data_IF_637055283883
#
_entry.id   IF_637055283883
#
_cell.length_a   1.000
_cell.length_b   1.000
_cell.length_c   1.000
_cell.angle_alpha   90.00
_cell.angle_beta   90.00
_cell.angle_gamma   90.00
#
_symmetry.space_group_name_H-M   'P 1'
#
loop_
_entity.id
_entity.type
_entity.pdbx_description
1 polymer ?
#
# COMPACT_ATOMS: atom_id res chain seq x y z
N UNK A 1 22.65 -8.80 4.67
CA UNK A 1 22.10 -9.40 5.73
C UNK A 1 22.10 -10.85 5.49
N UNK A 2 22.67 -11.96 6.33
CA UNK A 2 21.73 -13.04 6.03
C UNK A 2 20.77 -13.56 7.34
N UNK A 3 19.90 -13.99 7.53
CA UNK A 3 18.92 -14.66 8.34
C UNK A 3 18.86 -15.97 8.13
N UNK A 4 19.67 -16.85 9.35
CA UNK A 4 19.53 -18.18 9.07
C UNK A 4 18.69 -19.13 9.88
N UNK A 5 17.64 -18.65 11.06
CA UNK A 5 16.84 -18.73 11.44
C UNK A 5 15.42 -19.36 9.91
N UNK A 6 15.26 -18.22 9.89
CA UNK A 6 14.19 -17.46 8.45
C UNK A 6 14.55 -17.54 6.75
N UNK A 7 15.87 -18.40 6.82
CA UNK A 7 16.36 -19.14 5.71
C UNK A 7 16.20 -17.48 4.35
N UNK A 8 16.87 -16.54 4.55
CA UNK A 8 16.60 -15.32 3.58
C UNK A 8 17.53 -14.54 4.08
N UNK A 9 18.07 -14.07 2.66
CA UNK A 9 18.56 -12.71 2.51
C UNK A 9 18.32 -11.47 2.32
N UNK A 10 19.08 -10.10 2.65
CA UNK A 10 18.56 -8.92 2.75
C UNK A 10 19.03 -7.98 2.43
N UNK A 11 18.69 -7.03 1.41
CA UNK A 11 19.63 -5.41 1.18
C UNK A 11 18.74 -4.70 1.45
N UNK A 12 19.76 -3.63 2.09
CA UNK A 12 19.38 -2.70 3.13
C UNK A 12 20.09 -1.20 2.65
N UNK A 13 20.85 -1.52 1.77
CA UNK A 13 21.56 -0.08 1.21
C UNK A 13 20.37 0.33 0.19
N UNK A 14 20.22 1.50 -0.28
CA UNK A 14 19.34 2.09 -1.17
C UNK A 14 20.06 1.98 -2.60
N UNK A 15 21.39 1.28 -3.18
CA UNK A 15 21.48 1.42 -4.07
C UNK A 15 21.27 -0.36 -4.97
N UNK A 16 21.43 -1.06 -3.56
CA UNK A 16 21.30 -2.22 -3.77
C UNK A 16 19.72 -2.84 -3.69
N UNK A 17 18.96 -2.27 -3.10
CA UNK A 17 17.53 -2.32 -2.76
C UNK A 17 16.73 -1.61 -4.23
N UNK A 18 17.51 -0.54 -4.18
CA UNK A 18 17.20 -0.08 -6.27
C UNK A 18 17.10 -0.95 -6.92
N UNK A 19 18.55 -1.41 -7.33
CA UNK A 19 18.94 -2.06 -8.33
C UNK A 19 18.22 -3.46 -8.23
N UNK A 20 18.03 -4.18 -7.34
CA UNK A 20 17.09 -5.09 -7.11
C UNK A 20 15.96 -5.14 -7.26
N UNK A 21 14.85 -4.05 -7.19
CA UNK A 21 13.93 -4.23 -7.89
C UNK A 21 13.59 -3.97 -9.47
N UNK A 22 14.56 -3.42 -9.76
CA UNK A 22 15.24 -3.44 -11.47
C UNK A 22 15.81 -4.74 -12.08
N UNK A 23 15.89 -5.58 -11.55
CA UNK A 23 16.80 -7.25 -11.97
C UNK A 23 15.66 -7.89 -11.93
N UNK A 24 14.72 -7.70 -12.58
CA UNK A 24 13.78 -8.71 -12.86
C UNK A 24 14.09 -9.70 -13.23
N UNK A 25 15.53 -10.36 -13.63
CA UNK A 25 15.50 -11.67 -14.85
C UNK A 25 16.36 -12.40 -13.59
N UNK A 26 17.08 -12.02 -12.66
CA UNK A 26 17.76 -12.37 -11.47
C UNK A 26 17.04 -12.91 -10.39
N UNK A 27 16.21 -12.18 -9.98
CA UNK A 27 15.04 -12.25 -8.89
C UNK A 27 13.61 -11.95 -9.58
N UNK A 28 12.91 -12.78 -9.37
CA UNK A 28 12.01 -13.61 -9.48
C UNK A 28 10.47 -12.81 -8.51
N UNK A 29 9.54 -12.45 -8.89
CA UNK A 29 8.24 -12.68 -7.99
C UNK A 29 7.51 -13.73 -7.96
N UNK A 30 7.15 -14.82 -9.05
CA UNK A 30 6.67 -15.82 -9.30
C UNK A 30 6.42 -16.75 -7.63
N UNK A 31 6.97 -16.73 -6.55
CA UNK A 31 6.75 -17.17 -5.18
C UNK A 31 5.61 -15.96 -4.37
N UNK A 32 5.15 -14.91 -4.98
CA UNK A 32 4.45 -13.97 -4.35
C UNK A 32 6.00 -12.99 -3.46
N UNK A 33 5.51 -12.23 -3.02
CA UNK A 33 6.30 -11.03 -2.51
C UNK A 33 6.59 -10.75 -0.80
N UNK A 34 5.60 -12.01 -0.20
CA UNK A 34 5.55 -11.74 1.22
C UNK A 34 6.51 -13.08 1.96
N UNK A 35 6.44 -13.08 3.01
CA UNK A 35 8.01 -13.94 3.62
C UNK A 35 6.93 -14.94 4.46
N UNK A 36 5.65 -15.09 4.27
CA UNK A 36 4.38 -16.08 4.97
C UNK A 36 4.78 -17.34 4.32
N UNK A 37 5.29 -18.59 4.52
CA UNK A 37 5.22 -19.47 4.06
C UNK A 37 4.40 -20.24 3.32
N UNK A 38 3.10 -19.86 3.84
CA UNK A 38 1.75 -20.42 2.90
C UNK A 38 1.49 -19.51 1.73
N UNK A 39 1.88 -18.37 1.65
CA UNK A 39 2.05 -16.99 0.74
C UNK A 39 2.95 -17.47 -0.44
N UNK A 40 4.02 -18.04 -0.29
CA UNK A 40 4.94 -18.61 -1.18
C UNK A 40 5.09 -19.90 -1.95
N UNK A 41 4.08 -19.59 -3.05
CA UNK A 41 3.93 -20.94 -3.51
C UNK A 41 3.90 -20.52 -5.23
N UNK A 42 3.62 -21.34 -6.04
CA UNK A 42 3.48 -21.57 -6.99
C UNK A 42 2.60 -20.27 -7.85
N UNK A 43 1.20 -20.43 -7.03
CA UNK A 43 -0.11 -20.06 -6.97
C UNK A 43 -0.20 -19.23 -6.45
N UNK A 44 0.62 -17.97 -6.39
CA UNK A 44 0.60 -16.88 -5.38
C UNK A 44 0.01 -15.74 -6.23
N UNK A 45 -0.04 -15.94 -7.54
CA UNK A 45 -0.56 -15.20 -8.71
C UNK A 45 -2.20 -15.01 -8.78
N UNK A 46 -2.59 -15.96 -7.93
CA UNK A 46 -4.29 -15.77 -7.64
C UNK A 46 -4.74 -15.24 -6.81
N UNK A 47 -4.03 -14.43 -5.77
CA UNK A 47 -4.60 -13.65 -4.86
C UNK A 47 -3.39 -12.38 -4.88
N UNK A 48 -1.97 -12.21 -5.44
CA UNK A 48 -1.32 -11.40 -5.76
C UNK A 48 -1.04 -10.88 -7.23
N UNK A 49 -1.90 -11.60 -7.92
CA UNK A 49 -2.21 -11.39 -9.57
C UNK A 49 -0.66 -10.76 -9.93
N UNK A 50 -0.98 -9.52 -11.18
CA UNK A 50 0.21 -9.61 -11.84
C UNK A 50 1.80 -9.11 -11.00
N UNK A 51 1.87 -8.90 -9.39
CA UNK A 51 2.44 -8.92 -8.62
C UNK A 51 3.11 -10.05 -8.31
N UNK A 52 3.08 -11.14 -8.41
CA UNK A 52 3.44 -12.45 -7.96
C UNK A 52 3.46 -12.86 -9.78
N UNK A 53 3.81 -12.44 -10.47
CA UNK A 53 4.07 -13.23 -12.19
C UNK A 53 5.70 -12.22 -12.52
N UNK A 54 6.36 -12.93 -13.22
CA UNK A 54 7.02 -12.47 -14.17
C UNK A 54 7.02 -11.90 -15.67
N UNK A 55 7.94 -11.27 -16.48
CA UNK A 55 7.45 -11.01 -17.81
C UNK A 55 7.81 -12.93 -18.17
N UNK A 56 7.00 -12.74 -19.66
CA UNK A 56 6.46 -12.22 -20.38
C UNK A 56 4.71 -12.06 -19.52
N UNK A 57 4.55 -13.24 -18.25
CA UNK A 57 2.85 -12.72 -18.69
C UNK A 57 2.38 -11.42 -17.19
N UNK A 58 3.55 -10.92 -17.00
CA UNK A 58 3.61 -10.05 -15.91
C UNK A 58 2.93 -8.50 -16.94
N UNK A 59 3.89 -8.43 -17.56
CA UNK A 59 3.82 -7.66 -18.91
C UNK A 59 2.61 -7.56 -19.20
N UNK A 60 2.04 -8.37 -19.67
CA UNK A 60 0.75 -8.66 -20.46
C UNK A 60 -0.49 -8.27 -19.63
N UNK A 61 -0.39 -8.77 -18.38
CA UNK A 61 -1.27 -8.33 -17.19
C UNK A 61 -1.68 -7.25 -16.42
N UNK A 62 -0.20 -6.55 -16.55
CA UNK A 62 0.23 -5.42 -16.21
C UNK A 62 -0.66 -4.17 -17.24
N UNK A 63 -0.43 -4.84 -18.76
CA UNK A 63 -0.68 -3.67 -19.46
C UNK A 63 -2.37 -3.42 -19.74
N UNK A 64 -3.19 -4.76 -19.40
CA UNK A 64 -4.49 -5.05 -19.65
C UNK A 64 -5.01 -4.48 -18.50
N UNK A 65 -4.72 -4.65 -17.47
CA UNK A 65 -5.36 -3.76 -16.44
C UNK A 65 -4.74 -2.42 -15.94
N UNK A 66 -3.78 -1.32 -16.85
CA UNK A 66 -3.38 -0.32 -17.03
C UNK A 66 -4.46 0.78 -17.83
N UNK A 67 -5.01 -0.37 -18.64
CA UNK A 67 -6.28 0.36 -18.96
C UNK A 67 -7.10 1.32 -18.22
N UNK A 68 -7.73 0.29 -16.58
CA UNK A 68 -8.95 0.79 -16.32
C UNK A 68 -8.16 1.78 -14.99
N UNK A 69 -6.43 1.98 -15.14
CA UNK A 69 -5.68 2.92 -14.42
C UNK A 69 -5.46 4.23 -15.16
N UNK A 70 -6.04 4.94 -15.77
CA UNK A 70 -5.46 6.16 -16.75
C UNK A 70 -5.27 7.46 -15.79
N UNK A 71 -5.07 8.18 -16.08
CA UNK A 71 -4.20 9.34 -15.29
C UNK A 71 -5.41 10.29 -15.37
N UNK A 72 -6.30 9.92 -16.40
CA UNK A 72 -7.67 10.80 -16.37
C UNK A 72 -8.91 10.22 -15.33
N UNK A 73 -8.58 8.79 -15.09
CA UNK A 73 -9.60 8.13 -14.20
C UNK A 73 -9.37 8.86 -12.56
N UNK A 74 -8.20 8.81 -12.44
CA UNK A 74 -7.22 8.91 -11.45
C UNK A 74 -7.65 10.81 -10.72
N UNK A 75 -7.76 11.51 -11.50
CA UNK A 75 -7.79 12.96 -12.05
C UNK A 75 -9.60 13.28 -11.53
N UNK A 76 -10.35 12.13 -12.18
CA UNK A 76 -11.75 12.31 -11.85
C UNK A 76 -12.42 11.72 -10.93
N UNK A 77 -11.34 10.85 -10.32
CA UNK A 77 -11.55 10.46 -8.54
C UNK A 77 -10.90 11.76 -7.53
N UNK A 78 -10.54 12.97 -7.81
CA UNK A 78 -10.22 13.63 -7.02
C UNK A 78 -11.47 14.29 -6.20
N UNK A 79 -12.08 14.77 -7.11
CA UNK A 79 -13.70 15.62 -6.35
C UNK A 79 -14.35 14.62 -5.42
N UNK A 80 -14.13 13.36 -5.79
CA UNK A 80 -15.17 12.18 -5.09
C UNK A 80 -14.36 11.80 -3.84
N UNK A 81 -12.58 11.81 -3.78
CA UNK A 81 -11.87 11.35 -2.82
C UNK A 81 -12.11 12.28 -1.64
N UNK A 82 -12.22 14.22 -2.20
CA UNK A 82 -12.47 15.46 -1.24
C UNK A 82 -13.89 15.19 -0.50
N UNK A 83 -15.03 14.90 -1.34
CA UNK A 83 -16.22 14.35 -1.25
C UNK A 83 -16.00 13.70 -0.01
N UNK A 84 -15.73 12.01 -0.19
CA UNK A 84 -15.57 11.14 0.90
C UNK A 84 -14.91 11.78 2.03
N UNK A 85 -13.39 11.72 1.64
CA UNK A 85 -12.94 13.01 3.22
C UNK A 85 -13.87 13.41 3.90
N UNK A 86 -14.36 15.22 3.13
CA UNK A 86 -15.24 15.31 4.14
C UNK A 86 -16.57 14.78 4.91
N UNK A 87 -16.96 13.90 4.26
CA UNK A 87 -18.35 12.86 5.32
C UNK A 87 -17.50 12.15 5.95
N UNK A 88 -16.12 11.80 6.11
CA UNK A 88 -15.84 11.16 7.30
C UNK A 88 -15.28 12.04 8.44
N UNK A 89 -14.65 13.24 7.73
CA UNK A 89 -14.27 14.25 8.65
C UNK A 89 -15.20 15.04 9.67
N UNK A 90 -16.30 15.11 8.96
CA UNK A 90 -17.27 15.78 9.81
C UNK A 90 -17.92 14.99 10.58
N UNK A 91 -18.17 13.46 10.52
CA UNK A 91 -18.27 12.64 11.74
C UNK A 91 -16.57 12.64 12.54
N UNK A 92 -16.06 11.94 12.27
CA UNK A 92 -14.65 12.13 13.40
C UNK A 92 -14.81 13.57 13.63
N UNK A 93 -14.85 14.31 13.50
CA UNK A 93 -14.78 16.16 13.98
C UNK A 93 -15.63 16.21 15.10
N UNK A 94 -16.77 15.79 15.27
CA UNK A 94 -18.23 15.78 16.32
C UNK A 94 -17.15 15.88 17.68
N UNK A 95 -16.32 14.92 17.96
CA UNK A 95 -15.32 14.79 19.09
C UNK A 95 -14.14 15.51 18.91
N UNK A 96 -13.54 16.16 19.91
CA UNK A 96 -12.31 16.71 19.38
C UNK A 96 -11.40 15.63 19.93
N UNK A 97 -11.69 14.03 20.36
CA UNK A 97 -10.66 13.35 20.54
C UNK A 97 -11.20 12.23 20.45
N UNK A 98 -10.63 11.82 19.40
CA UNK A 98 -10.90 10.37 18.24
C UNK A 98 -9.81 9.42 18.22
N UNK A 99 -10.04 7.99 18.14
CA UNK A 99 -9.06 7.39 16.70
C UNK A 99 -9.03 7.72 15.57
N UNK A 100 -7.93 8.70 14.83
CA UNK A 100 -7.70 8.84 13.90
C UNK A 100 -7.66 7.88 12.82
N UNK A 101 -7.10 6.45 13.20
CA UNK A 101 -7.38 4.90 12.45
C UNK A 101 -8.78 4.65 11.99
N UNK A 102 -9.33 4.17 13.09
CA UNK A 102 -10.83 3.95 13.13
C UNK A 102 -11.58 4.49 13.00
N UNK A 103 -11.70 5.60 13.25
CA UNK A 103 -12.80 7.00 12.56
C UNK A 103 -12.43 7.29 11.22
N UNK A 104 -11.56 7.65 10.70
CA UNK A 104 -11.07 8.23 9.20
C UNK A 104 -10.27 7.22 8.75
N UNK A 105 -8.63 7.30 9.04
CA UNK A 105 -7.59 6.94 8.12
C UNK A 105 -7.93 5.65 7.59
N UNK A 106 -8.90 4.72 8.10
CA UNK A 106 -8.86 3.35 7.71
C UNK A 106 -10.46 3.49 6.45
N UNK A 107 -11.45 4.26 7.05
CA UNK A 107 -12.67 4.56 6.60
C UNK A 107 -12.17 4.92 5.14
N UNK A 108 -11.92 5.94 4.63
CA UNK A 108 -10.87 6.70 3.73
C UNK A 108 -10.77 5.94 2.23
N UNK A 109 -9.86 5.08 2.08
CA UNK A 109 -9.07 4.13 1.12
C UNK A 109 -9.53 3.27 0.90
N UNK A 110 -10.32 2.51 1.64
CA UNK A 110 -11.63 1.49 1.23
C UNK A 110 -12.55 2.11 0.58
N UNK A 111 -13.26 3.21 0.80
CA UNK A 111 -14.45 3.22 0.27
C UNK A 111 -13.92 4.34 -1.38
N UNK A 112 -12.92 4.84 -1.28
CA UNK A 112 -12.22 5.16 -2.49
C UNK A 112 -11.65 3.82 -3.55
N UNK A 113 -11.22 3.01 -2.94
CA UNK A 113 -11.39 1.61 -3.83
C UNK A 113 -12.39 0.73 -4.02
N UNK A 114 -13.09 0.88 -2.85
CA UNK A 114 -14.42 0.32 -3.44
C UNK A 114 -15.28 0.88 -4.65
N UNK A 115 -15.29 2.17 -4.79
CA UNK A 115 -16.31 3.23 -5.59
C UNK A 115 -15.29 2.92 -6.76
N UNK A 116 -14.41 2.61 -6.87
CA UNK A 116 -13.91 2.25 -7.91
C UNK A 116 -14.02 0.92 -8.63
N UNK A 117 -13.54 0.11 -7.60
CA UNK A 117 -13.89 -0.86 -8.46
C UNK A 117 -15.43 -1.52 -8.21
N UNK A 118 -16.55 -0.48 -7.69
CA UNK A 118 -17.59 -0.66 -8.38
C UNK A 118 -18.74 -1.73 -7.08
N UNK A 119 -18.00 -1.58 -5.50
CA UNK A 119 -18.23 -2.18 -4.62
C UNK A 119 -19.69 -1.25 -4.11
N UNK A 120 -20.71 -1.81 -3.92
CA UNK A 120 -21.84 -1.44 -3.31
C UNK A 120 -21.42 -0.67 -1.72
N UNK A 121 -22.21 0.28 -1.72
CA UNK A 121 -21.81 1.41 -0.30
C UNK A 121 -22.18 -0.02 0.71
N UNK A 122 -23.26 -0.96 0.78
CA UNK A 122 -23.57 -1.23 2.21
C UNK A 122 -22.55 -2.48 2.17
N UNK A 123 -21.45 -2.82 1.10
CA UNK A 123 -21.06 -3.95 1.20
C UNK A 123 -19.49 -3.78 1.89
N UNK A 124 -18.99 -2.44 1.79
CA UNK A 124 -17.73 -1.58 2.02
C UNK A 124 -17.07 -1.89 3.30
N UNK A 125 -17.89 -1.65 4.86
CA UNK A 125 -17.78 -2.10 5.21
C UNK A 125 -16.76 -3.32 6.07
N UNK A 126 -18.21 -4.44 5.31
CA UNK A 126 -17.47 -5.63 5.30
C UNK A 126 -16.34 -6.20 4.93
N UNK A 127 -16.41 -5.72 3.61
CA UNK A 127 -14.75 -6.03 3.13
C UNK A 127 -13.85 -5.46 3.48
N UNK A 128 -13.82 -4.21 4.09
CA UNK A 128 -12.81 -3.80 5.03
C UNK A 128 -12.10 -4.87 6.10
N UNK A 129 -13.15 -5.32 6.68
CA UNK A 129 -13.03 -5.85 7.87
C UNK A 129 -12.01 -7.23 7.31
N UNK A 130 -12.44 -7.87 5.87
CA UNK A 130 -11.84 -9.10 6.19
C UNK A 130 -10.42 -8.85 4.91
N UNK A 131 -10.71 -7.19 4.12
CA UNK A 131 -9.19 -6.89 4.38
C UNK A 131 -8.22 -6.59 4.93
N UNK A 132 -8.73 -6.26 6.14
CA UNK A 132 -7.82 -5.62 7.50
C UNK A 132 -7.03 -7.39 7.86
N UNK A 133 -8.26 -8.35 8.56
CA UNK A 133 -7.74 -9.50 8.29
C UNK A 133 -6.88 -10.05 8.06
N UNK A 134 -7.47 -10.48 6.24
CA UNK A 134 -6.08 -10.53 5.89
C UNK A 134 -4.96 -10.27 5.63
N UNK A 135 -4.69 -9.03 6.11
CA UNK A 135 -3.18 -8.83 6.50
C UNK A 135 -2.60 -8.91 8.04
N UNK A 136 -3.69 -9.15 8.92
CA UNK A 136 -3.34 -9.26 9.86
C UNK A 136 -2.53 -10.39 10.67
N UNK A 137 -1.08 -10.14 11.35
CA UNK A 137 -0.46 -11.36 11.94
C UNK A 137 -0.47 -11.55 13.51
N UNK A 138 -0.40 -12.50 14.20
CA UNK A 138 -0.51 -12.55 15.52
C UNK A 138 1.20 -12.61 15.82
N UNK A 139 1.08 -11.89 17.22
CA UNK A 139 2.74 -12.27 17.60
C UNK A 139 3.14 -13.34 18.31
N UNK A 140 4.67 -13.83 17.64
CA UNK A 140 5.32 -14.86 17.72
C UNK A 140 4.85 -15.88 16.64
N UNK A 141 3.81 -15.52 16.03
CA UNK A 141 3.21 -16.38 14.70
C UNK A 141 3.88 -16.33 13.00
N UNK A 142 4.80 -17.03 12.52
CA UNK A 142 5.58 -16.81 11.39
C UNK A 142 4.51 -17.14 10.21
N UNK A 143 3.52 -17.53 9.96
CA UNK A 143 2.61 -18.13 9.32
C UNK A 143 1.42 -17.09 9.41
N UNK A 144 0.47 -17.64 8.39
CA UNK A 144 -0.46 -16.58 8.08
C UNK A 144 -2.07 -17.04 9.12
N UNK A 145 -2.55 -16.79 9.78
CA UNK A 145 -3.69 -16.82 10.68
C UNK A 145 -4.82 -17.82 9.95
N UNK A 146 -5.18 -18.76 10.48
CA UNK A 146 -6.68 -19.30 10.17
C UNK A 146 -8.03 -18.38 10.06
N UNK A 147 -7.80 -17.38 10.34
CA UNK A 147 -8.78 -16.52 10.19
C UNK A 147 -8.26 -15.66 8.85
N UNK A 148 -7.16 -15.19 8.63
CA UNK A 148 -6.86 -14.73 7.43
C UNK A 148 -7.12 -15.42 6.14
N UNK A 149 -6.86 -16.60 6.39
CA UNK A 149 -7.11 -17.60 5.11
C UNK A 149 -9.17 -17.61 4.92
N UNK A 150 -9.56 -18.01 5.78
CA UNK A 150 -11.02 -17.54 5.85
C UNK A 150 -11.74 -16.34 5.13
N UNK A 151 -10.80 -15.33 5.68
CA UNK A 151 -11.55 -13.99 5.22
C UNK A 151 -10.63 -13.92 3.79
N UNK A 152 -9.56 -13.86 3.52
CA UNK A 152 -9.28 -14.02 1.66
C UNK A 152 -10.37 -15.17 0.45
N UNK A 153 -10.39 -16.47 1.35
CA UNK A 153 -11.38 -16.94 0.84
C UNK A 153 -12.91 -16.61 0.35
N UNK A 154 -13.26 -15.59 1.48
CA UNK A 154 -14.70 -14.75 1.21
C UNK A 154 -14.45 -13.56 0.60
N UNK A 155 -13.43 -12.99 0.26
CA UNK A 155 -13.10 -11.79 -0.67
C UNK A 155 -12.97 -12.03 -2.23
N UNK A 156 -12.40 -13.58 -2.34
CA UNK A 156 -12.21 -14.33 -3.59
C UNK A 156 -13.90 -14.52 -4.05
N UNK A 157 -14.53 -15.12 -3.12
CA UNK A 157 -15.68 -15.32 -3.71
C UNK A 157 -16.63 -14.28 -3.89
N UNK A 158 -16.70 -13.08 -3.21
CA UNK A 158 -17.22 -12.13 -3.43
C UNK A 158 -16.83 -11.46 -4.43
N UNK A 159 -15.70 -11.11 -5.22
CA UNK A 159 -15.39 -10.82 -6.10
C UNK A 159 -15.93 -11.83 -7.31
N UNK A 160 -15.19 -13.01 -7.33
CA UNK A 160 -15.91 -13.94 -8.80
C UNK A 160 -17.41 -13.65 -8.47
N UNK A 161 -18.56 -13.77 -7.74
CA UNK A 161 -19.89 -13.08 -7.64
C UNK A 161 -19.76 -11.79 -8.25
N UNK A 162 -18.89 -11.13 -7.97
CA UNK A 162 -19.05 -9.50 -9.14
C UNK A 162 -18.82 -9.52 -10.33
N UNK A 163 -18.12 -10.42 -10.60
CA UNK A 163 -17.22 -10.21 -12.11
C UNK A 163 -18.82 -11.21 -12.55
N UNK A 164 -19.18 -12.41 -12.19
CA UNK A 164 -20.28 -13.01 -13.21
C UNK A 164 -21.70 -12.04 -13.12
N UNK A 165 -21.83 -11.49 -12.36
CA UNK A 165 -23.03 -10.23 -12.44
C UNK A 165 -22.79 -9.10 -13.35
N UNK A 166 -21.22 -8.84 -13.51
CA UNK A 166 -20.74 -7.35 -14.31
C UNK A 166 -20.94 -8.13 -15.75
N UNK A 167 -20.61 -9.22 -15.65
CA UNK A 167 -20.95 -9.84 -17.63
C UNK A 167 -22.30 -9.88 -18.10
N UNK A 168 -23.24 -10.11 -16.96
CA UNK A 168 -24.61 -9.95 -17.12
C UNK A 168 -24.83 -8.73 -17.74
N UNK A 169 -24.44 -7.69 -16.15
CA UNK A 169 -25.29 -6.08 -16.46
C UNK A 169 -24.05 -5.31 -16.30
N UNK A 170 -23.54 -4.95 -17.36
CA UNK A 170 -22.31 -4.23 -17.44
C UNK A 170 -22.38 -2.60 -17.00
N UNK A 171 -21.70 -2.59 -16.04
CA UNK A 171 -21.32 -1.19 -15.05
C UNK A 171 -20.41 -0.48 -15.65
N UNK A 172 -20.06 1.20 -15.63
CA UNK A 172 -19.21 2.03 -15.93
C UNK A 172 -18.41 1.81 -14.42
N UNK A 173 -17.76 1.04 -14.22
CA UNK A 173 -16.46 1.32 -13.18
C UNK A 173 -15.29 0.57 -13.73
N UNK A 174 -14.38 0.29 -12.81
CA UNK A 174 -12.91 -0.59 -13.22
C UNK A 174 -12.91 -1.76 -13.03
N UNK A 175 -14.15 -2.70 -12.30
CA UNK A 175 -14.50 -3.82 -13.02
C UNK A 175 -14.99 -4.26 -14.38
N UNK A 176 -15.75 -3.41 -14.98
CA UNK A 176 -16.38 -3.71 -15.93
C UNK A 176 -15.68 -3.10 -17.00
N UNK A 177 -14.77 -1.67 -17.11
CA UNK A 177 -13.44 -1.55 -17.72
C UNK A 177 -12.52 -3.16 -18.14
N UNK A 178 -12.08 -3.73 -16.77
CA UNK A 178 -11.93 -4.87 -16.80
C UNK A 178 -12.25 -5.99 -17.61
N UNK A 179 -13.24 -6.07 -17.98
CA UNK A 179 -14.11 -6.85 -18.79
C UNK A 179 -14.08 -6.89 -20.38
N UNK A 180 -13.94 -5.05 -20.34
CA UNK A 180 -13.82 -4.93 -21.52
C UNK A 180 -12.76 -5.01 -22.22
N UNK A 181 -11.30 -4.88 -21.63
CA UNK A 181 -10.20 -4.99 -21.89
C UNK A 181 -9.63 -5.77 -22.78
N UNK A 182 -8.80 -5.38 -24.08
CA UNK A 182 -8.30 -5.72 -25.00
C UNK A 182 -6.98 -5.35 -25.39
N UNK A 183 -5.94 -6.26 -25.99
CA UNK A 183 -5.38 -5.40 -26.71
C UNK A 183 -4.82 -6.47 -27.63
N UNK A 184 -4.58 -6.62 -28.73
CA UNK A 184 -4.36 -7.50 -29.81
C UNK A 184 -5.24 -8.38 -29.95
N UNK A 185 -6.41 -8.50 -29.56
CA UNK A 185 -7.41 -10.10 -29.25
C UNK A 185 -7.45 -10.24 -27.84
N UNK A 186 -6.60 -10.13 -27.33
CA UNK A 186 -5.73 -11.07 -25.94
C UNK A 186 -6.97 -10.32 -24.65
N UNK A 187 -7.89 -10.68 -24.08
CA UNK A 187 -8.56 -10.52 -22.94
C UNK A 187 -8.19 -10.92 -21.63
N UNK A 188 -8.90 -10.58 -20.66
CA UNK A 188 -8.35 -10.76 -19.31
C UNK A 188 -9.47 -12.02 -18.90
N UNK A 189 -8.87 -13.02 -18.28
CA UNK A 189 -9.94 -13.83 -17.96
C UNK A 189 -10.87 -13.80 -16.48
N UNK A 190 -11.91 -14.12 -16.07
CA UNK A 190 -12.77 -14.16 -15.02
C UNK A 190 -11.95 -14.21 -13.55
N UNK A 191 -10.81 -15.52 -13.59
CA UNK A 191 -9.93 -15.53 -12.45
C UNK A 191 -9.06 -14.66 -12.72
N UNK A 192 -8.61 -13.88 -13.75
CA UNK A 192 -7.51 -13.10 -13.81
C UNK A 192 -8.17 -11.45 -13.08
N UNK A 193 -8.85 -11.11 -13.15
CA UNK A 193 -10.05 -10.40 -13.01
C UNK A 193 -10.06 -10.25 -11.74
N UNK A 194 -10.68 -11.31 -11.20
CA UNK A 194 -10.96 -11.83 -9.66
C UNK A 194 -9.72 -11.46 -8.68
N UNK A 195 -9.08 -12.07 -9.40
CA UNK A 195 -7.02 -12.29 -8.13
C UNK A 195 -6.83 -10.63 -8.35
N UNK A 196 -7.13 -10.05 -9.69
CA UNK A 196 -6.19 -8.64 -9.51
C UNK A 196 -7.61 -7.44 -8.59
N UNK A 197 -8.79 -7.62 -8.61
CA UNK A 197 -9.63 -7.05 -7.65
C UNK A 197 -9.49 -7.91 -6.10
N UNK A 198 -9.26 -8.55 -5.73
CA UNK A 198 -8.85 -8.66 -4.56
C UNK A 198 -7.46 -8.00 -4.14
N UNK A 199 -6.63 -8.51 -4.74
CA UNK A 199 -5.16 -7.74 -4.73
C UNK A 199 -5.08 -6.00 -4.06
N UNK A 200 -6.67 -5.44 -5.54
CA UNK A 200 -6.44 -4.11 -5.35
C UNK A 200 -7.33 -3.52 -3.82
N UNK A 201 -8.13 -4.41 -3.30
CA UNK A 201 -8.73 -4.35 -2.04
C UNK A 201 -7.61 -4.30 -0.89
N UNK A 202 -6.71 -5.53 -0.64
CA UNK A 202 -5.48 -5.82 -0.08
C UNK A 202 -5.17 -5.04 0.37
N UNK A 203 -3.78 -4.70 -1.15
CA UNK A 203 -2.86 -3.61 -1.05
C UNK A 203 -3.32 -1.66 -1.00
N UNK A 204 -4.47 -1.62 -1.85
CA UNK A 204 -4.73 -0.31 -1.83
C UNK A 204 -5.66 0.56 -0.58
N UNK A 205 -6.48 -0.64 0.41
CA UNK A 205 -6.56 0.04 1.51
C UNK A 205 -5.22 -0.12 2.77
N UNK A 206 -4.89 -1.30 2.77
CA UNK A 206 -3.90 -0.87 4.37
C UNK A 206 -2.64 -0.10 4.19
N UNK A 207 -1.93 0.47 3.08
CA UNK A 207 -0.82 1.07 2.44
C UNK A 207 -1.72 2.28 2.72
N UNK A 208 -2.53 2.83 2.22
CA UNK A 208 -2.88 3.91 2.12
C UNK A 208 -3.21 4.28 3.85
N UNK A 209 -4.23 4.01 4.36
CA UNK A 209 -4.09 3.85 5.65
C UNK A 209 -3.17 4.18 6.81
N UNK A 210 -1.81 3.24 6.95
CA UNK A 210 -0.92 2.91 7.35
C UNK A 210 -0.25 4.72 6.59
N UNK A 211 -0.12 5.40 5.88
CA UNK A 211 0.74 6.65 5.02
C UNK A 211 -0.32 7.86 6.33
N UNK A 212 -1.88 7.45 6.15
CA UNK A 212 -1.98 8.74 6.65
C UNK A 212 -2.05 8.71 7.87
N UNK A 213 -1.82 7.36 8.79
CA UNK A 213 -1.37 7.21 9.83
C UNK A 213 -0.32 7.39 10.59
N UNK A 214 0.71 6.88 9.59
CA UNK A 214 2.24 7.24 9.91
C UNK A 214 2.68 9.25 9.94
N UNK A 215 1.97 9.62 8.66
CA UNK A 215 2.05 10.99 8.49
C UNK A 215 1.13 11.67 10.13
N UNK A 216 -0.09 11.39 10.45
CA UNK A 216 -0.30 11.97 11.83
C UNK A 216 0.78 11.79 12.70
N UNK A 217 1.13 10.98 12.85
CA UNK A 217 1.97 10.21 14.01
C UNK A 217 3.01 11.55 14.25
N UNK A 218 3.94 11.24 12.93
CA UNK A 218 5.23 11.46 12.48
C UNK A 218 5.32 13.41 12.85
N UNK A 219 4.01 13.73 12.32
CA UNK A 219 4.06 15.82 12.55
C UNK A 219 3.65 15.84 13.65
N UNK A 220 2.86 15.06 14.56
CA UNK A 220 2.63 15.51 15.55
C UNK A 220 3.36 15.10 17.13
N UNK A 221 4.37 13.97 16.94
CA UNK A 221 5.54 14.34 17.61
C UNK A 221 7.13 15.52 17.32
N UNK A 222 6.81 15.89 16.21
CA UNK A 222 7.29 16.51 15.74
C UNK A 222 7.05 18.34 15.38
N UNK A 223 6.56 18.74 16.33
CA UNK A 223 5.36 19.96 16.50
C UNK A 223 5.97 21.36 15.52
N UNK A 224 7.94 21.62 15.55
CA UNK A 224 7.62 22.04 14.44
C UNK A 224 7.38 21.83 12.74
N UNK A 225 8.03 20.47 12.67
CA UNK A 225 7.81 20.47 11.29
C UNK A 225 5.45 20.51 11.00
N UNK A 226 5.28 19.93 12.39
CA UNK A 226 3.60 19.97 12.06
C UNK A 226 3.07 21.90 12.12
N UNK A 227 3.88 22.54 12.78
CA UNK A 227 3.47 24.13 12.72
C UNK A 227 3.69 24.31 11.28
N UNK A 228 5.06 24.45 10.51
CA UNK A 228 5.03 24.36 9.19
C UNK A 228 3.82 23.77 8.26
N UNK A 229 3.47 22.91 8.46
CA UNK A 229 1.98 22.60 7.26
C UNK A 229 0.96 23.09 8.09
N UNK A 230 0.66 23.88 8.65
CA UNK A 230 -0.57 24.19 9.16
C UNK A 230 -0.11 25.99 8.74
N UNK A 231 1.07 26.40 8.73
CA UNK A 231 1.17 27.78 8.51
C UNK A 231 1.27 27.66 6.96
N UNK A 232 1.28 26.71 6.56
CA UNK A 232 1.15 26.93 4.96
C UNK A 232 1.03 25.48 4.09
N UNK A 233 -0.07 25.11 3.87
CA UNK A 233 -0.89 23.74 3.63
C UNK A 233 -0.24 23.34 1.73
N UNK A 234 0.80 24.26 1.32
CA UNK A 234 1.33 24.00 0.00
C UNK A 234 2.25 23.02 0.46
N UNK A 235 2.59 22.91 1.72
CA UNK A 235 3.85 22.27 1.90
C UNK A 235 3.27 20.49 2.52
N UNK A 236 1.79 20.52 2.29
CA UNK A 236 1.03 19.16 2.47
C UNK A 236 1.62 17.54 1.48
N UNK A 237 1.96 18.10 0.15
CA UNK A 237 2.60 17.46 -0.81
C UNK A 237 4.25 16.85 -0.15
N UNK A 238 4.85 17.81 0.03
CA UNK A 238 6.29 17.23 0.75
C UNK A 238 6.10 16.56 2.15
N UNK A 239 4.80 16.65 3.21
CA UNK A 239 4.77 15.71 4.25
C UNK A 239 4.35 14.52 4.07
N UNK A 240 3.94 14.12 2.87
CA UNK A 240 3.44 12.79 1.78
C UNK A 240 4.54 12.11 1.63
N UNK A 241 5.79 13.59 1.09
CA UNK A 241 6.47 12.29 0.54
C UNK A 241 8.03 11.76 1.55
N UNK A 242 7.94 13.07 2.51
CA UNK A 242 8.72 12.51 3.84
C UNK A 242 8.07 11.43 4.92
N UNK A 243 6.96 11.73 4.73
CA UNK A 243 6.16 10.27 5.33
C UNK A 243 6.20 8.82 5.18
N UNK A 244 6.38 8.97 3.59
CA UNK A 244 6.63 7.60 2.84
C UNK A 244 8.33 7.20 2.64
N UNK A 245 9.12 8.75 2.97
CA UNK A 245 10.75 8.33 2.90
C UNK A 245 10.72 7.58 4.45
N UNK A 246 10.15 7.87 5.30
CA UNK A 246 10.96 8.35 6.96
C UNK A 246 9.77 6.78 7.70
N UNK A 247 8.87 6.89 7.45
CA UNK A 247 8.34 5.42 7.94
C UNK A 247 7.08 4.66 6.54
N UNK A 248 7.76 4.28 5.75
CA UNK A 248 7.37 3.66 4.60
C UNK A 248 5.94 2.77 4.99
N UNK A 249 5.20 2.75 4.69
CA UNK A 249 3.89 1.73 4.94
C UNK A 249 4.72 0.01 4.33
N UNK A 250 5.04 -0.14 3.09
CA UNK A 250 5.89 -1.39 3.16
C UNK A 250 7.31 -1.42 3.08
N UNK A 251 7.34 -2.04 4.10
CA UNK A 251 8.76 -2.61 4.77
C UNK A 251 9.75 -3.50 4.27
N UNK A 252 9.37 -4.43 3.45
CA UNK A 252 9.67 -5.26 2.94
C UNK A 252 8.93 -6.07 1.88
N UNK A 253 9.27 -6.52 0.53
CA UNK A 253 9.45 -7.16 -0.45
C UNK A 253 10.18 -8.31 -1.08
N UNK A 254 9.60 -9.48 -0.90
CA UNK A 254 10.65 -10.56 -1.04
C UNK A 254 10.72 -10.98 -2.39
N UNK A 255 11.87 -11.56 -2.90
CA UNK A 255 12.26 -12.15 -4.21
C UNK A 255 12.54 -13.68 -4.03
N UNK A 256 12.64 -13.72 -5.03
CA UNK A 256 13.47 -15.45 -5.22
C UNK A 256 14.48 -15.35 -6.21
N UNK A 257 15.51 -15.89 -5.95
CA UNK A 257 17.03 -15.64 -6.86
C UNK A 257 16.34 -16.64 -7.66
N UNK A 258 16.48 -16.75 -9.10
CA UNK A 258 16.13 -17.24 -10.24
C UNK A 258 17.37 -17.55 -11.37
N UNK A 259 18.55 -17.08 -10.88
CA UNK A 259 20.10 -16.62 -11.53
C UNK A 259 20.91 -16.48 -10.72
N UNK A 260 22.35 -17.02 -10.40
CA UNK A 260 23.28 -17.01 -9.55
C UNK A 260 23.30 -15.24 -9.67
N UNK A 261 23.69 -14.52 -8.36
CA UNK A 261 23.72 -13.10 -8.24
C UNK A 261 24.99 -12.74 -6.71
N UNK A 262 25.55 -11.96 -7.36
CA UNK A 262 26.35 -11.54 -6.38
C UNK A 262 26.64 -10.02 -6.06
N UNK A 263 26.22 -9.58 -4.68
CA UNK A 263 26.61 -8.54 -3.94
C UNK A 263 26.98 -8.45 -2.73
N UNK A 264 28.57 -7.51 -2.93
CA UNK A 264 29.37 -7.27 -2.13
C UNK A 264 30.42 -8.80 -1.91
N UNK A 265 30.80 -9.59 -3.19
CA UNK A 265 31.49 -10.57 -2.47
C UNK A 265 30.81 -11.45 -1.98
N UNK A 266 29.19 -11.63 -2.21
CA UNK A 266 28.72 -12.80 -1.51
C UNK A 266 27.56 -13.12 -2.50
N UNK A 267 28.15 -14.43 -2.77
CA UNK A 267 27.02 -15.20 -4.25
C UNK A 267 25.52 -15.72 -3.17
N UNK A 268 24.80 -15.38 -4.02
CA UNK A 268 23.22 -15.64 -3.70
C UNK A 268 23.16 -16.90 -4.77
N UNK A 269 22.61 -17.95 -4.88
CA UNK A 269 21.88 -18.93 -5.58
C UNK A 269 20.80 -19.19 -5.52
N UNK A 270 20.09 -19.92 -6.65
CA UNK A 270 19.29 -19.86 -7.12
C UNK A 270 18.12 -20.64 -6.07
N UNK A 271 17.13 -20.35 -6.06
CA UNK A 271 15.87 -20.54 -5.14
C UNK A 271 15.89 -20.10 -3.77
N UNK A 272 17.03 -19.12 -3.28
CA UNK A 272 17.50 -18.13 -2.35
C UNK A 272 16.09 -17.23 -2.18
N UNK A 273 16.00 -17.38 -0.70
CA UNK A 273 14.83 -15.76 -0.56
C UNK A 273 15.63 -14.77 -0.17
N UNK A 274 15.76 -13.43 -0.90
CA UNK A 274 15.83 -12.18 -0.47
C UNK A 274 14.93 -11.37 -0.34
N UNK A 275 15.08 -10.79 0.54
CA UNK A 275 14.07 -9.38 1.13
C UNK A 275 14.86 -8.00 -0.05
N UNK A 276 14.14 -7.02 -0.01
CA UNK A 276 14.40 -6.22 -0.64
C UNK A 276 13.56 -5.06 0.35
N UNK A 277 14.48 -4.29 1.46
CA UNK A 277 13.81 -3.36 2.42
C UNK A 277 14.18 -2.11 1.93
N UNK A 278 13.47 -1.49 1.64
CA UNK A 278 13.09 -0.17 1.18
C UNK A 278 13.06 0.73 2.49
N UNK A 279 11.94 0.57 3.68
CA UNK A 279 12.27 1.29 4.77
C UNK A 279 13.89 1.00 5.25
N UNK A 280 14.34 0.38 4.92
CA UNK A 280 15.82 0.22 5.26
C UNK A 280 16.59 1.81 4.31
N UNK A 281 16.54 1.30 3.69
CA UNK A 281 17.27 1.87 2.08
C UNK A 281 16.75 3.15 2.15
N UNK A 282 15.54 3.55 2.94
CA UNK A 282 15.21 4.73 3.24
C UNK A 282 16.10 5.67 4.22
N UNK A 283 16.97 4.91 5.19
CA UNK A 283 18.09 5.53 6.13
C UNK A 283 19.53 5.36 5.56
N UNK A 284 19.66 5.46 4.53
CA UNK A 284 21.01 5.03 4.24
C UNK A 284 21.59 6.68 3.91
N UNK A 285 22.16 6.61 5.06
CA UNK A 285 22.70 8.27 5.24
C UNK A 285 24.19 8.61 3.70
N UNK A 286 24.35 7.55 3.00
CA UNK A 286 24.65 8.02 1.27
C UNK A 286 24.38 8.40 0.72
N UNK A 287 22.62 8.54 0.66
CA UNK A 287 21.72 9.01 0.09
C UNK A 287 20.97 10.65 0.75
N UNK A 288 20.51 9.81 1.85
CA UNK A 288 19.75 11.06 2.60
C UNK A 288 20.55 11.89 4.16
N UNK A 289 20.83 13.14 3.85
CA UNK A 289 21.60 13.04 4.96
C UNK A 289 20.43 13.69 6.20
N UNK A 290 20.98 13.27 7.36
CA UNK A 290 20.02 13.29 8.36
C UNK A 290 19.23 12.04 8.61
N UNK A 291 19.40 11.06 8.04
CA UNK A 291 18.15 9.93 7.47
C UNK A 291 16.95 10.00 8.69
N UNK A 292 17.46 9.98 9.83
CA UNK A 292 17.01 9.33 11.08
C UNK A 292 16.00 10.55 11.81
N UNK A 293 16.38 12.01 10.79
CA UNK A 293 15.14 13.35 10.95
C UNK A 293 13.92 12.95 10.19
N UNK A 294 12.85 13.36 10.75
CA UNK A 294 11.67 13.59 10.16
C UNK A 294 11.39 15.04 9.45
N UNK A 295 11.85 15.42 8.35
CA UNK A 295 11.84 16.88 7.87
C UNK A 295 11.36 16.75 6.77
N UNK A 296 9.98 17.66 6.58
CA UNK A 296 9.20 17.96 5.94
C UNK A 296 9.73 19.25 4.68
N UNK A 297 10.25 18.50 3.57
CA UNK A 297 10.74 19.40 2.27
C UNK A 297 12.55 18.86 1.96
N UNK A 298 12.22 17.99 3.23
CA UNK A 298 13.65 16.91 2.55
C UNK A 298 13.75 16.63 0.72
N UNK A 299 14.76 17.24 0.44
CA UNK A 299 14.93 16.45 -1.22
C UNK A 299 15.27 15.44 -1.73
N UNK A 300 13.78 14.69 -2.22
CA UNK A 300 13.54 13.22 -1.74
C UNK A 300 13.62 12.91 -3.36
N UNK A 301 13.27 13.62 -4.21
CA UNK A 301 13.50 13.29 -5.67
C UNK A 301 13.42 12.08 -6.02
N UNK A 302 14.00 11.44 -6.87
CA UNK A 302 14.06 10.18 -7.53
C UNK A 302 14.36 9.31 -6.46
N UNK A 303 14.39 9.36 -5.72
CA UNK A 303 15.30 8.31 -4.07
C UNK A 303 14.46 7.63 -3.80
N UNK A 304 13.23 7.74 -3.46
CA UNK A 304 12.09 7.33 -3.17
C UNK A 304 11.99 5.73 -3.51
N UNK A 305 11.96 5.14 -2.73
CA UNK A 305 11.55 3.41 -2.82
C UNK A 305 10.06 3.18 -2.24
N UNK A 306 9.27 3.82 -1.93
CA UNK A 306 8.00 3.21 -0.97
C UNK A 306 7.58 2.34 -1.98
N UNK A 307 7.34 2.94 -3.74
CA UNK A 307 6.53 2.30 -4.07
C UNK A 307 6.97 1.31 -5.11
N UNK A 308 8.64 1.00 -4.83
CA UNK A 308 9.31 0.45 -5.49
C UNK A 308 10.17 0.97 -6.76
N UNK A 309 10.74 -0.06 -7.53
CA UNK A 309 11.01 0.78 -8.74
C UNK A 309 11.24 -0.62 -10.14
N UNK A 310 11.62 -0.37 -11.61
CA UNK A 310 11.33 -0.92 -12.61
C UNK A 310 10.01 -1.46 -12.44
N UNK A 311 9.57 -2.48 -13.29
CA UNK A 311 8.29 -3.54 -14.05
C UNK A 311 7.32 -3.58 -13.19
N UNK A 312 7.71 -3.77 -11.71
CA UNK A 312 6.99 -3.28 -10.81
C UNK A 312 6.43 -2.52 -10.11
N UNK A 313 7.38 -1.19 -10.46
CA UNK A 313 6.40 0.03 -9.93
C UNK A 313 4.63 0.29 -9.47
N UNK A 314 4.84 0.58 -8.25
CA UNK A 314 3.73 0.47 -8.08
C UNK A 314 2.34 1.03 -8.87
N UNK A 315 1.45 0.22 -9.10
CA UNK A 315 0.46 0.96 -9.84
C UNK A 315 -0.85 1.99 -9.59
N UNK A 316 -0.84 2.19 -8.04
CA UNK A 316 -1.69 2.48 -7.29
C UNK A 316 -1.13 4.04 -6.54
N UNK A 317 0.51 4.07 -6.87
CA UNK A 317 1.51 5.38 -6.26
C UNK A 317 0.83 6.75 -6.19
N UNK A 318 -0.01 6.81 -7.68
CA UNK A 318 -0.38 8.50 -8.03
C UNK A 318 -1.85 8.61 -7.49
N UNK A 319 -2.67 7.56 -7.17
CA UNK A 319 -3.53 6.88 -6.14
C UNK A 319 -3.11 7.72 -4.56
N UNK A 320 -2.62 6.83 -4.25
CA UNK A 320 -2.20 7.00 -2.99
C UNK A 320 -1.17 8.44 -2.49
N UNK A 321 -0.88 9.17 -3.23
CA UNK A 321 -0.62 10.45 -2.96
C UNK A 321 -1.78 11.33 -3.06
N UNK A 322 -2.38 11.01 -3.90
CA UNK A 322 -3.60 12.02 -3.71
C UNK A 322 -4.42 11.85 -2.52
N UNK A 323 -4.97 10.27 -2.62
CA UNK A 323 -5.59 10.45 -1.39
C UNK A 323 -4.98 11.03 -0.02
N UNK A 324 -3.71 10.80 0.00
CA UNK A 324 -3.38 11.61 1.33
C UNK A 324 -3.15 13.08 1.29
N UNK A 325 -2.58 13.30 -0.24
CA UNK A 325 -2.55 14.87 -0.28
C UNK A 325 -4.19 15.49 0.08
N UNK A 326 -5.59 15.05 -0.35
CA UNK A 326 -6.69 15.83 -0.13
C UNK A 326 -6.81 15.42 0.87
N UNK A 327 -6.83 13.88 1.60
CA UNK A 327 -7.19 14.18 2.85
C UNK A 327 -6.40 14.85 4.21
N UNK A 328 -5.39 15.12 4.30
CA UNK A 328 -4.74 15.88 5.05
C UNK A 328 -4.93 17.59 4.97
N UNK A 329 -4.92 17.97 3.44
CA UNK A 329 -5.02 19.41 3.34
C UNK A 329 -6.57 19.26 3.77
N UNK A 330 -7.63 18.67 3.37
CA UNK A 330 -8.53 18.98 4.29
C UNK A 330 -9.17 19.22 5.53
N UNK A 331 -8.31 17.99 5.88
CA UNK A 331 -8.24 18.04 7.63
C UNK A 331 -7.25 19.45 8.56
N UNK A 332 -6.38 19.47 7.61
CA UNK A 332 -5.72 21.17 8.13
C UNK A 332 -6.43 22.49 8.05
N UNK A 333 -7.83 22.41 7.00
CA UNK A 333 -8.41 23.59 6.89
C UNK A 333 -9.61 23.39 7.84
N UNK A 334 -9.98 22.25 8.41
CA UNK A 334 -10.49 22.23 9.90
C UNK A 334 -10.41 22.31 11.11
N UNK A 335 -9.01 22.35 11.52
CA UNK A 335 -8.11 22.78 12.75
C UNK A 335 -7.29 23.41 12.97
N UNK A 336 -6.65 23.63 14.06
CA UNK A 336 -5.77 24.74 14.21
C UNK A 336 -4.89 23.70 14.61
N UNK A 337 -4.78 22.67 15.22
CA UNK A 337 -3.74 21.73 15.63
C UNK A 337 -4.06 20.36 15.92
N UNK A 338 -3.36 19.35 16.36
CA UNK A 338 -3.74 18.31 17.40
C UNK A 338 -2.47 18.08 18.06
N UNK A 339 -2.82 17.29 19.11
CA UNK A 339 -1.95 16.16 20.11
C UNK A 339 -2.27 14.56 19.64
N UNK A 340 -0.73 14.15 19.81
CA UNK A 340 -0.71 12.82 19.89
C UNK A 340 -1.23 11.79 20.55
N UNK A 341 -1.62 11.34 21.53
CA UNK A 341 -1.63 10.27 22.72
C UNK A 341 -0.77 9.11 21.95
N UNK A 342 0.59 9.08 22.67
CA UNK A 342 1.40 8.26 21.62
C UNK A 342 1.57 7.17 23.04
N UNK A 343 0.51 6.99 24.18
CA UNK A 343 0.69 6.10 25.13
C UNK A 343 -0.31 4.96 23.99
N UNK A 344 -1.32 5.55 24.03
CA UNK A 344 -2.46 5.18 23.40
C UNK A 344 -2.27 4.75 21.72
N UNK A 345 -1.26 4.94 21.46
CA UNK A 345 -0.94 4.12 19.84
C UNK A 345 -0.74 3.22 19.84
N UNK A 346 -1.39 2.24 19.15
CA UNK A 346 -0.94 1.09 18.70
C UNK A 346 -0.46 0.52 17.32
N UNK A 347 0.53 -0.05 17.37
CA UNK A 347 1.02 -0.44 15.52
C UNK A 347 0.42 -1.82 15.41
N UNK A 348 0.28 -2.03 14.24
CA UNK A 348 0.07 -3.18 13.50
C UNK A 348 1.22 -4.54 14.21
N UNK A 349 0.61 -5.75 13.70
CA UNK A 349 1.14 -6.78 13.82
C UNK A 349 1.10 -7.34 12.29
N UNK A 350 2.11 -7.22 11.71
CA UNK A 350 2.01 -7.30 10.28
C UNK A 350 3.69 -7.90 9.88
N UNK A 351 3.83 -8.68 9.13
CA UNK A 351 5.23 -9.00 8.18
C UNK A 351 6.19 -8.20 7.15
N UNK A 352 4.91 -7.54 6.30
CA UNK A 352 5.51 -6.56 5.41
C UNK A 352 4.82 -5.19 5.40
N UNK A 353 3.76 -4.97 6.23
CA UNK A 353 3.05 -3.56 6.42
C UNK A 353 3.53 -3.12 7.59
N UNK A 354 4.26 -1.75 8.06
CA UNK A 354 4.46 -0.73 8.75
C UNK A 354 3.33 0.31 9.28
N UNK A 355 2.29 0.63 10.27
CA UNK A 355 1.79 1.30 10.67
C UNK A 355 0.95 1.24 12.12
N UNK A 356 -0.72 2.08 12.13
CA UNK A 356 -1.03 2.04 13.66
C UNK A 356 -2.29 1.10 13.12
N UNK A 357 -2.52 0.72 14.52
CA UNK A 357 -3.97 -0.55 14.37
C UNK A 357 -4.81 0.92 15.13
N UNK A 358 -4.47 1.20 16.16
CA UNK A 358 -5.16 2.46 16.96
C UNK A 358 -3.97 3.60 16.94
N UNK A 359 -4.72 5.03 16.85
CA UNK A 359 -4.13 6.42 16.42
C UNK A 359 -4.79 7.43 17.12
N UNK A 360 -4.89 7.27 18.74
CA UNK A 360 -5.86 8.22 19.44
C UNK A 360 -5.31 9.96 19.19
N UNK A 361 -6.44 11.00 19.07
CA UNK A 361 -5.55 12.18 18.37
C UNK A 361 -6.29 13.15 19.51
N UNK A 362 -6.35 14.38 19.83
CA UNK A 362 -7.12 15.20 20.30
C UNK A 362 -7.20 16.25 19.50
N UNK A 363 -7.77 17.29 18.81
CA UNK A 363 -7.94 18.28 17.79
C UNK A 363 -8.04 19.39 18.32
N UNK A 364 -7.66 20.46 17.85
CA UNK A 364 -7.95 21.64 18.53
C UNK A 364 -8.66 22.46 17.00
N UNK A 365 -10.47 22.49 17.00
CA UNK A 365 -10.86 22.69 16.06
C UNK A 365 -11.05 24.39 15.34
N UNK A 366 -10.59 24.72 14.43
CA UNK A 366 -10.54 26.11 13.69
C UNK A 366 -11.68 27.05 13.86
#
# INVERSE_FOLDING_TARGET
YRNDDLNFWALTRHADVHAGFRNSTALSNKLGVSLDPISRTPEAYRTMSFLAMDDPAHLRLRSLVSKGFTPRRIRELEGRVLQLTREHLDTALDSESFDYITEFAGKLPMDVISELVGVPPEDRQRLRVLADTVMHREDGVTDVPQAALVAAMELLTYYADMVRQRRRNPTDDLTGALLEAEIDGDRLADDEIMAFLFLMVVAGNETTTKLLGNAMYWAGVNPDQLNGVLDDHARVPLWVEETLRYDTSSQILARVVAEEIEFHGTTLQPGDTLLLMPGSAHRDERVFTDPDEFRIGRDIGSKLLSFGSGAHFCLGAHLARMEARVALTELLTRIRGYEVDTAGAVRVHSSSVRGFAHLPITVTKA
#
